data_IF_827097941552
#
_entry.id   IF_827097941552
#
_cell.length_a   1.000
_cell.length_b   1.000
_cell.length_c   1.000
_cell.angle_alpha   90.00
_cell.angle_beta   90.00
_cell.angle_gamma   90.00
#
_symmetry.space_group_name_H-M   'P 1'
#
loop_
_entity.id
_entity.type
_entity.pdbx_description
1 polymer ?
#
# COMPACT_ATOMS: atom_id res chain seq x y z
N UNK A 1 10.72 5.42 8.68
CA UNK A 1 11.93 5.96 8.67
C UNK A 1 11.88 7.29 7.17
N UNK A 2 11.92 8.26 7.23
CA UNK A 2 12.21 8.89 5.78
C UNK A 2 13.39 9.01 5.79
N UNK A 3 14.40 8.73 4.68
CA UNK A 3 15.43 8.86 4.54
C UNK A 3 15.78 8.39 3.11
N UNK A 4 17.45 8.86 2.43
CA UNK A 4 17.81 9.01 1.57
C UNK A 4 18.33 7.32 0.99
N UNK A 5 17.88 7.06 0.04
CA UNK A 5 18.66 5.55 -0.43
C UNK A 5 19.29 6.08 -1.46
N UNK A 6 20.38 5.18 -1.92
CA UNK A 6 21.63 5.74 -2.75
C UNK A 6 21.54 4.60 -3.94
N UNK A 7 20.66 5.19 -5.08
CA UNK A 7 21.08 4.41 -5.88
C UNK A 7 22.28 4.40 -7.20
N UNK A 8 22.82 3.59 -7.23
CA UNK A 8 24.43 3.59 -8.13
C UNK A 8 24.06 3.08 -9.96
N UNK A 9 24.57 4.26 -10.22
CA UNK A 9 23.82 4.26 -11.90
C UNK A 9 24.90 2.87 -12.85
N UNK A 10 26.13 2.63 -12.02
CA UNK A 10 26.82 1.54 -12.25
C UNK A 10 27.67 1.20 -11.51
N UNK A 11 28.20 -0.18 -11.45
CA UNK A 11 28.99 -0.35 -10.63
C UNK A 11 30.68 -1.13 -11.63
N UNK A 12 31.58 -1.00 -11.00
CA UNK A 12 31.98 -0.25 -9.82
C UNK A 12 31.74 1.61 -10.51
N UNK A 13 31.21 1.92 -8.81
CA UNK A 13 30.99 3.21 -8.85
C UNK A 13 31.99 4.18 -9.76
N UNK A 14 32.19 5.31 -10.35
CA UNK A 14 32.31 5.47 -10.95
C UNK A 14 32.21 7.08 -11.27
N UNK A 15 31.04 6.88 -10.42
CA UNK A 15 30.39 8.86 -10.16
C UNK A 15 29.46 8.88 -8.79
N UNK A 16 29.38 9.77 -8.44
CA UNK A 16 28.13 9.80 -7.01
C UNK A 16 26.87 8.84 -7.08
N UNK A 17 26.32 8.06 -6.31
CA UNK A 17 24.85 7.38 -6.74
C UNK A 17 23.67 8.82 -6.42
N UNK A 18 22.68 8.21 -7.28
CA UNK A 18 21.39 8.94 -7.10
C UNK A 18 21.01 8.93 -5.82
N UNK A 19 20.87 9.98 -5.02
CA UNK A 19 20.13 9.94 -3.79
C UNK A 19 18.62 10.52 -4.14
N UNK A 20 17.81 9.27 -3.51
CA UNK A 20 16.45 9.29 -3.40
C UNK A 20 15.71 9.47 -2.45
N UNK A 21 14.90 10.43 -1.94
CA UNK A 21 14.12 9.82 -0.62
C UNK A 21 12.90 9.21 -0.44
N UNK A 22 12.93 8.19 0.22
CA UNK A 22 12.16 6.88 1.03
C UNK A 22 11.36 6.76 2.11
N UNK A 23 10.39 6.42 2.49
CA UNK A 23 9.98 6.48 3.23
C UNK A 23 9.72 4.87 3.65
N UNK A 24 10.29 4.25 4.66
CA UNK A 24 10.72 2.67 4.83
C UNK A 24 10.02 2.38 6.39
N UNK A 25 8.82 1.66 6.42
CA UNK A 25 8.04 1.28 7.66
C UNK A 25 8.29 -0.27 7.67
N UNK A 26 7.85 -0.57 9.11
CA UNK A 26 8.22 -2.27 9.40
C UNK A 26 6.76 -2.06 10.34
N UNK A 27 6.02 -3.07 10.63
CA UNK A 27 4.91 -3.43 11.38
C UNK A 27 4.98 -4.99 11.76
N UNK A 28 5.11 -5.13 13.36
CA UNK A 28 5.23 -6.75 13.31
C UNK A 28 5.02 -6.59 15.36
N UNK A 29 3.94 -7.77 15.00
CA UNK A 29 2.87 -8.31 16.46
C UNK A 29 2.17 -9.52 15.83
N UNK A 30 1.02 -9.35 17.27
CA UNK A 30 0.36 -11.03 16.95
C UNK A 30 -0.81 -10.37 16.53
N UNK A 31 -1.32 -8.78 16.55
CA UNK A 31 -2.45 -8.43 15.89
C UNK A 31 -1.91 -8.14 14.66
N UNK A 32 -0.73 -7.89 14.02
CA UNK A 32 -0.37 -7.19 12.33
C UNK A 32 -0.77 -8.06 11.38
N UNK A 33 -0.95 -7.75 10.39
CA UNK A 33 -1.69 -8.48 9.31
C UNK A 33 -1.53 -7.50 7.88
N UNK A 34 -1.49 -8.14 7.15
CA UNK A 34 -1.17 -7.60 5.86
C UNK A 34 -2.55 -5.84 5.63
N UNK A 35 -3.84 -6.61 6.14
CA UNK A 35 -5.01 -5.56 6.09
C UNK A 35 -4.81 -4.66 6.73
N UNK A 36 -4.35 -4.69 8.18
CA UNK A 36 -3.98 -4.04 9.17
C UNK A 36 -2.85 -2.87 8.56
N UNK A 37 -1.80 -3.84 7.80
CA UNK A 37 -0.75 -2.73 7.80
C UNK A 37 -1.19 -1.70 5.89
N UNK A 38 -2.52 -2.38 5.41
CA UNK A 38 -3.28 -1.59 4.03
C UNK A 38 -3.69 -0.52 4.60
N UNK A 39 -4.73 -0.97 5.55
CA UNK A 39 -5.94 0.53 6.66
C UNK A 39 -4.87 1.39 6.94
N UNK A 40 -3.49 1.38 7.77
CA UNK A 40 -2.51 2.37 7.99
C UNK A 40 -2.12 3.24 6.65
N UNK A 41 -2.02 2.22 5.98
CA UNK A 41 -1.46 3.06 4.42
C UNK A 41 -2.79 3.79 3.49
N UNK A 42 -3.51 3.43 3.57
CA UNK A 42 -4.80 4.24 3.11
C UNK A 42 -5.07 5.13 4.41
N UNK A 43 -4.98 5.24 5.83
CA UNK A 43 -5.04 6.45 6.15
C UNK A 43 -4.35 7.57 5.84
N UNK A 44 -3.25 7.19 6.02
CA UNK A 44 -1.73 8.02 4.99
C UNK A 44 -2.19 8.83 3.77
N UNK A 45 -2.70 7.73 2.80
CA UNK A 45 -3.08 8.88 1.53
C UNK A 45 -4.26 9.30 1.69
N UNK A 46 -5.32 9.29 2.53
CA UNK A 46 -6.40 9.97 3.25
C UNK A 46 -5.84 11.43 3.92
N UNK A 47 -4.43 11.30 4.53
CA UNK A 47 -4.32 12.36 5.18
C UNK A 47 -3.35 13.39 4.12
N UNK A 48 -2.88 12.85 2.87
CA UNK A 48 -2.47 13.62 1.44
C UNK A 48 -3.77 14.17 0.77
N UNK A 49 -5.00 13.75 0.82
CA UNK A 49 -6.37 13.85 0.29
C UNK A 49 -6.00 13.30 -1.14
N UNK A 50 -4.94 11.83 -1.05
CA UNK A 50 -5.17 10.66 -2.01
C UNK A 50 -6.13 9.57 -1.83
N UNK A 51 -6.03 8.54 -2.79
CA UNK A 51 -6.13 7.20 -2.18
C UNK A 51 -5.08 6.46 -2.82
N UNK A 52 -4.54 5.22 -2.09
CA UNK A 52 -3.83 4.11 -2.69
C UNK A 52 -4.51 3.21 -3.22
N UNK A 53 -3.72 2.62 -4.63
CA UNK A 53 -4.74 0.92 -5.07
C UNK A 53 -3.52 0.11 -4.87
N UNK A 54 -4.12 -1.07 -4.74
CA UNK A 54 -3.44 -2.11 -4.57
C UNK A 54 -3.20 -3.36 -5.18
N UNK A 55 -1.99 -3.35 -6.28
CA UNK A 55 -1.68 -4.41 -6.64
C UNK A 55 -0.62 -5.51 -6.60
N UNK A 56 -1.09 -7.10 -6.90
CA UNK A 56 -0.50 -8.02 -6.35
C UNK A 56 1.00 -8.34 -7.05
N UNK A 57 2.20 -8.09 -6.02
CA UNK A 57 3.66 -8.06 -6.23
C UNK A 57 3.91 -9.60 -6.13
N UNK A 58 4.89 -10.21 -6.96
CA UNK A 58 5.37 -10.94 -7.43
C UNK A 58 7.13 -11.26 -7.06
N UNK A 59 7.64 -9.85 -7.57
CA UNK A 59 8.92 -9.66 -8.15
C UNK A 59 9.81 -8.86 -6.85
N UNK A 60 9.22 -8.82 -5.91
CA UNK A 60 9.98 -8.21 -4.80
C UNK A 60 10.72 -9.18 -3.76
N UNK A 61 12.32 -9.01 -3.90
CA UNK A 61 12.71 -10.39 -3.38
C UNK A 61 12.97 -10.32 -2.09
N UNK A 62 12.84 -9.20 -1.38
CA UNK A 62 12.47 -9.40 0.35
C UNK A 62 10.98 -10.08 0.78
N UNK A 63 10.36 -9.96 -0.03
CA UNK A 63 8.64 -9.90 0.20
C UNK A 63 8.17 -11.47 0.39
N UNK A 64 7.29 -11.41 0.55
CA UNK A 64 6.75 -13.22 0.34
C UNK A 64 5.86 -13.36 -0.79
N UNK A 65 6.11 -13.68 -1.54
CA UNK A 65 5.51 -13.77 -2.92
C UNK A 65 3.66 -14.04 -3.20
N UNK A 66 3.27 -14.31 -1.89
CA UNK A 66 1.99 -14.72 -1.84
C UNK A 66 1.05 -13.62 -0.60
N UNK A 67 1.96 -12.71 -0.49
CA UNK A 67 1.53 -11.64 0.59
C UNK A 67 2.39 -10.40 0.52
N UNK A 68 2.14 -9.94 -0.92
CA UNK A 68 3.05 -8.78 -1.22
C UNK A 68 2.47 -8.15 -2.19
N UNK A 69 2.06 -6.68 -2.31
CA UNK A 69 1.31 -5.81 -3.10
C UNK A 69 2.26 -4.44 -3.23
N UNK A 70 2.39 -4.16 -4.38
CA UNK A 70 2.41 -2.57 -4.99
C UNK A 70 1.63 -1.60 -4.52
N UNK A 71 1.75 -0.39 -4.33
CA UNK A 71 1.11 0.92 -3.74
C UNK A 71 1.27 1.70 -5.00
N UNK A 72 -0.21 1.94 -5.61
CA UNK A 72 -0.23 2.67 -6.63
C UNK A 72 -0.78 4.20 -6.21
N UNK A 73 -0.67 5.24 -6.86
CA UNK A 73 -1.75 6.53 -6.09
C UNK A 73 -1.69 6.79 -8.06
N UNK A 74 -2.76 7.04 -8.33
CA UNK A 74 -3.31 7.72 -9.61
C UNK A 74 -2.43 7.26 -10.34
N UNK A 75 -2.79 5.61 -10.68
CA UNK A 75 -2.48 4.73 -11.45
C UNK A 75 -0.59 4.26 -11.63
N UNK A 76 0.42 5.62 -10.93
CA UNK A 76 1.52 5.41 -11.05
C UNK A 76 1.94 4.33 -9.36
N UNK A 77 3.17 3.70 -9.98
CA UNK A 77 3.54 2.59 -8.80
C UNK A 77 4.74 3.81 -8.14
N UNK A 78 3.88 3.89 -6.44
CA UNK A 78 4.42 4.82 -5.72
C UNK A 78 5.95 3.61 -4.70
N UNK A 79 5.61 2.42 -4.49
CA UNK A 79 6.42 1.68 -3.41
C UNK A 79 5.84 0.09 -3.07
N UNK A 80 6.06 -0.38 -2.16
CA UNK A 80 5.39 -1.90 -2.30
C UNK A 80 5.28 -1.76 -0.55
N UNK A 81 4.96 -2.77 -0.40
CA UNK A 81 4.74 -4.01 1.36
C UNK A 81 4.21 -5.45 1.02
N UNK A 82 4.01 -5.72 1.95
CA UNK A 82 3.78 -7.41 2.26
C UNK A 82 4.74 -7.51 3.55
N UNK A 83 4.59 -9.23 3.48
CA UNK A 83 4.82 -10.02 4.90
C UNK A 83 6.75 -10.36 4.15
N UNK A 84 7.54 -10.12 5.34
CA UNK A 84 8.69 -10.40 5.30
C UNK A 84 8.96 -12.03 4.47
N UNK A 85 10.02 -12.20 3.82
CA UNK A 85 9.91 -13.52 2.85
C UNK A 85 10.86 -14.63 4.16
N UNK A 86 10.17 -15.49 4.07
CA UNK A 86 10.75 -16.64 5.32
C UNK A 86 11.89 -16.53 5.32
N UNK A 87 12.69 -16.97 3.64
CA UNK A 87 14.10 -16.95 3.95
C UNK A 87 15.27 -16.09 4.26
N UNK A 88 14.31 -14.42 4.07
CA UNK A 88 15.03 -13.29 4.72
C UNK A 88 14.82 -13.59 5.85
N UNK A 89 13.81 -13.97 6.76
CA UNK A 89 13.45 -13.47 8.17
C UNK A 89 14.25 -14.78 8.63
N UNK A 90 14.63 -15.67 8.26
CA UNK A 90 15.93 -17.01 9.08
C UNK A 90 17.29 -16.83 8.80
N UNK A 91 17.62 -15.74 7.88
CA UNK A 91 18.86 -14.68 7.83
C UNK A 91 18.79 -13.73 9.00
N UNK A 92 18.05 -13.23 9.12
CA UNK A 92 18.13 -12.32 9.89
C UNK A 92 18.31 -12.87 11.52
N UNK A 93 19.24 -12.40 12.43
CA UNK A 93 19.26 -12.50 13.65
C UNK A 93 18.46 -12.15 14.65
N UNK A 94 17.30 -12.05 14.42
CA UNK A 94 15.97 -11.62 15.26
C UNK A 94 16.16 -12.08 16.33
N UNK A 95 15.55 -11.55 17.16
CA UNK A 95 15.09 -12.70 18.83
C UNK A 95 14.15 -13.50 18.77
N UNK A 96 14.56 -14.81 19.41
CA UNK A 96 13.68 -15.61 19.27
C UNK A 96 12.20 -15.92 20.48
N UNK A 97 11.82 -14.73 20.40
CA UNK A 97 10.30 -14.69 21.14
C UNK A 97 9.47 -14.92 19.86
N UNK A 98 8.98 -16.42 20.39
CA UNK A 98 8.10 -17.07 19.63
C UNK A 98 6.35 -16.25 19.03
N UNK A 99 6.23 -14.87 19.68
CA UNK A 99 5.29 -14.12 19.67
C UNK A 99 5.62 -12.90 18.45
N UNK A 100 6.35 -12.53 18.78
CA UNK A 100 7.05 -11.41 17.57
C UNK A 100 8.18 -11.81 15.99
N UNK A 101 8.05 -13.15 16.41
CA UNK A 101 8.80 -13.53 14.97
C UNK A 101 7.70 -13.90 13.73
N UNK A 102 6.26 -14.05 14.20
CA UNK A 102 5.58 -14.76 13.24
C UNK A 102 4.95 -14.20 12.25
N UNK A 103 4.83 -12.56 12.12
CA UNK A 103 4.17 -11.73 11.62
C UNK A 103 5.08 -10.37 11.40
N UNK A 104 5.79 -10.57 10.51
CA UNK A 104 6.25 -9.25 9.96
C UNK A 104 6.19 -8.95 8.58
N UNK A 105 5.91 -7.25 8.63
CA UNK A 105 5.54 -6.85 7.52
C UNK A 105 6.39 -5.21 7.31
N UNK A 106 6.47 -5.05 6.07
CA UNK A 106 7.51 -4.11 5.91
C UNK A 106 6.98 -3.37 4.59
N UNK A 107 7.39 -2.29 4.11
CA UNK A 107 7.59 -1.68 2.76
C UNK A 107 8.31 -0.06 2.88
N UNK A 108 8.17 0.23 1.50
CA UNK A 108 8.72 1.97 1.23
C UNK A 108 8.02 2.17 0.34
N UNK A 109 7.88 3.49 0.46
CA UNK A 109 7.60 4.03 -0.46
C UNK A 109 8.13 5.27 -1.00
N UNK A 110 8.42 5.43 -2.51
CA UNK A 110 9.40 6.58 -2.96
C UNK A 110 8.50 7.84 -2.81
N UNK A 111 9.65 8.74 -2.17
CA UNK A 111 8.43 9.53 -1.78
C UNK A 111 8.24 11.09 -2.53
N UNK A 112 9.40 11.04 -3.26
CA UNK A 112 9.68 12.32 -4.23
C UNK A 112 8.39 11.46 -5.36
N UNK A 113 8.35 10.34 -5.40
CA UNK A 113 7.24 9.79 -6.62
C UNK A 113 5.62 10.26 -6.51
N UNK A 114 5.35 9.60 -4.77
CA UNK A 114 4.41 10.18 -4.15
C UNK A 114 4.46 11.61 -4.36
N UNK A 115 5.16 12.48 -3.94
CA UNK A 115 4.47 14.23 -3.65
C UNK A 115 4.17 14.78 -5.10
N UNK A 116 4.91 14.05 -6.11
CA UNK A 116 4.19 13.90 -7.57
C UNK A 116 3.38 13.94 -7.99
N UNK A 117 2.47 12.90 -7.23
CA UNK A 117 1.09 12.55 -7.45
C UNK A 117 0.11 13.15 -6.54
N UNK A 118 0.21 13.97 -5.68
CA UNK A 118 -0.46 15.21 -4.32
C UNK A 118 -1.10 16.22 -5.62
N UNK A 119 -2.23 16.07 -4.92
CA UNK A 119 -2.76 17.49 -5.38
C UNK A 119 -2.15 18.80 -4.94
N UNK A 120 -2.27 19.66 -6.05
CA UNK A 120 -1.66 21.47 -5.63
C UNK A 120 -1.88 22.06 -4.38
N UNK A 121 -3.17 21.67 -3.74
CA UNK A 121 -3.68 21.89 -2.95
C UNK A 121 -5.19 21.30 -1.61
N UNK A 122 -5.44 21.80 -0.86
CA UNK A 122 -6.67 21.50 -0.34
C UNK A 122 -7.94 22.09 -0.89
N UNK A 123 -8.91 21.61 -1.94
CA UNK A 123 -9.90 21.80 -2.06
C UNK A 123 -11.29 21.80 -0.79
N UNK A 124 -11.98 22.76 -1.03
CA UNK A 124 -13.49 22.71 -0.08
C UNK A 124 -14.13 21.96 -0.91
N UNK A 125 -14.94 20.76 0.01
CA UNK A 125 -15.68 20.21 -0.58
C UNK A 125 -17.07 20.50 0.29
N UNK A 126 -18.16 20.85 -0.39
CA UNK A 126 -19.30 21.24 0.73
C UNK A 126 -19.52 19.98 1.07
N UNK A 127 -20.25 20.18 2.31
CA UNK A 127 -21.26 19.11 2.74
C UNK A 127 -22.38 18.67 1.86
N UNK A 128 -22.71 17.44 1.99
CA UNK A 128 -23.83 16.83 1.05
C UNK A 128 -25.04 17.27 1.66
N UNK A 129 -25.58 17.67 0.99
CA UNK A 129 -27.04 18.60 1.03
C UNK A 129 -28.26 17.13 1.82
N UNK A 130 -27.78 16.19 0.97
CA UNK A 130 -28.61 14.82 1.40
C UNK A 130 -27.83 13.93 2.45
N UNK A 131 -28.65 13.20 3.01
CA UNK A 131 -27.95 11.73 4.02
C UNK A 131 -27.68 10.56 2.85
N UNK A 132 -27.27 9.68 3.14
CA UNK A 132 -26.47 8.84 2.66
C UNK A 132 -27.50 7.77 3.22
N UNK A 133 -27.71 6.73 2.04
CA UNK A 133 -28.60 5.77 2.18
C UNK A 133 -27.90 4.57 2.14
N UNK A 134 -28.00 3.63 2.64
CA UNK A 134 -27.31 2.28 2.72
C UNK A 134 -27.73 1.18 1.67
N UNK A 135 -27.34 -0.11 0.63
CA UNK A 135 -27.94 -0.91 0.54
C UNK A 135 -27.02 -1.57 0.14
N UNK A 136 -27.67 -3.11 0.41
CA UNK A 136 -27.30 -4.51 0.38
C UNK A 136 -27.20 -5.09 -1.04
N UNK A 137 -26.23 -5.53 -1.22
CA UNK A 137 -25.63 -6.40 -2.88
C UNK A 137 -25.49 -7.74 -2.90
N UNK A 138 -26.18 -8.37 -3.20
CA UNK A 138 -25.10 -10.04 -3.00
C UNK A 138 -25.06 -10.53 -4.91
N UNK A 139 -23.81 -10.31 -4.86
CA UNK A 139 -22.86 -10.73 -6.54
C UNK A 139 -23.12 -11.98 -6.10
N UNK A 140 -22.82 -12.58 -7.41
CA UNK A 140 -22.02 -13.84 -7.71
C UNK A 140 -20.86 -13.82 -8.55
N UNK A 141 -19.64 -13.82 -8.49
CA UNK A 141 -18.24 -13.71 -9.07
C UNK A 141 -17.49 -14.79 -9.24
N UNK A 142 -16.82 -15.09 -10.44
CA UNK A 142 -15.91 -16.24 -10.64
C UNK A 142 -14.75 -15.61 -8.84
N UNK A 143 -13.81 -16.95 -8.76
CA UNK A 143 -13.24 -16.66 -7.60
C UNK A 143 -11.91 -16.19 -7.64
N UNK A 144 -11.79 -15.71 -8.32
CA UNK A 144 -10.45 -15.02 -9.31
C UNK A 144 -10.62 -13.61 -9.74
N UNK A 145 -11.80 -13.50 -9.33
CA UNK A 145 -12.03 -11.58 -9.99
C UNK A 145 -11.88 -10.96 -8.64
N UNK A 146 -10.72 -10.42 -8.48
CA UNK A 146 -10.58 -9.45 -7.36
C UNK A 146 -11.54 -8.08 -6.83
N UNK A 147 -12.12 -8.46 -5.97
CA UNK A 147 -13.03 -7.35 -5.02
C UNK A 147 -12.68 -6.49 -5.58
N UNK A 148 -11.72 -5.29 -5.46
CA UNK A 148 -11.40 -4.42 -6.51
C UNK A 148 -12.17 -3.87 -7.95
N UNK A 149 -11.44 -4.50 -8.07
CA UNK A 149 -12.26 -4.70 -9.63
C UNK A 149 -14.13 -4.61 -9.89
N UNK A 150 -14.79 -5.10 -9.38
CA UNK A 150 -15.74 -5.14 -8.27
C UNK A 150 -17.14 -3.54 -7.91
N UNK A 151 -15.82 -3.22 -7.01
CA UNK A 151 -15.93 -1.78 -6.15
C UNK A 151 -15.59 -1.02 -7.63
N UNK A 152 -14.50 -0.96 -7.75
CA UNK A 152 -14.07 0.49 -9.31
C UNK A 152 -15.04 0.22 -10.55
N UNK A 153 -15.48 -0.72 -10.79
CA UNK A 153 -17.01 -0.85 -11.42
C UNK A 153 -18.12 -0.37 -11.16
N UNK A 154 -18.53 -0.68 -9.67
CA UNK A 154 -19.53 -0.07 -9.00
C UNK A 154 -19.57 1.60 -8.93
N UNK A 155 -18.22 2.44 -8.52
CA UNK A 155 -17.37 3.55 -8.48
C UNK A 155 -18.09 4.33 -10.00
N UNK A 156 -17.24 3.44 -11.03
CA UNK A 156 -17.98 4.06 -12.38
C UNK A 156 -19.08 4.06 -12.42
N UNK A 157 -19.97 3.30 -12.12
CA UNK A 157 -21.41 2.84 -12.59
C UNK A 157 -22.46 3.94 -12.12
N UNK A 158 -22.27 4.53 -10.69
CA UNK A 158 -22.88 4.94 -9.98
C UNK A 158 -21.81 6.28 -9.24
N UNK A 159 -22.19 7.69 -9.87
CA UNK A 159 -20.85 8.39 -9.25
C UNK A 159 -21.77 9.32 -8.01
N UNK A 160 -22.69 8.65 -7.69
CA UNK A 160 -23.16 9.45 -5.90
C UNK A 160 -22.83 8.14 -4.93
N UNK A 161 -22.03 7.34 -5.54
CA UNK A 161 -21.83 5.95 -4.85
C UNK A 161 -20.65 6.79 -3.68
N UNK A 162 -20.84 6.69 -2.26
CA UNK A 162 -20.32 7.33 -1.78
C UNK A 162 -19.28 6.50 -0.91
N UNK A 163 -19.70 5.18 -0.53
CA UNK A 163 -18.68 3.96 -0.10
C UNK A 163 -19.32 2.65 -0.55
N UNK A 164 -18.46 1.61 -0.79
CA UNK A 164 -18.40 0.32 -0.96
C UNK A 164 -17.63 -0.62 0.44
N UNK A 165 -18.45 -1.07 1.19
CA UNK A 165 -18.04 -2.37 1.90
C UNK A 165 -18.45 -3.56 2.17
N UNK A 166 -17.29 -4.27 1.81
CA UNK A 166 -17.44 -5.73 1.90
C UNK A 166 -17.39 -6.69 3.23
N UNK A 167 -18.86 -7.70 3.17
CA UNK A 167 -18.78 -7.85 4.85
C UNK A 167 -19.24 -9.60 4.51
#
# INVERSE_FOLDING_TARGET
ELSNIYVPKQLPLTELPEERLHLGFVAFGEHEDFFAVKGALEDLAASFGVTFEVERAEDVPYLHPGIAAYILCNGVRVGSFGKLANDVQAGLDLPRDSRANQKIFLGEIDYETLVAQLPAGLRYHPLPEFDTVARDLALVADEETPCGTIIAEMKRACKQLADVELF
#
